data_IF_899076191855
#
_entry.id   IF_899076191855
#
_cell.length_a   1.000
_cell.length_b   1.000
_cell.length_c   1.000
_cell.angle_alpha   90.00
_cell.angle_beta   90.00
_cell.angle_gamma   90.00
#
_symmetry.space_group_name_H-M   'P 1'
#
loop_
_entity.id
_entity.type
_entity.pdbx_description
1 polymer ?
#
# COMPACT_ATOMS: atom_id res chain seq x y z
N UNK A 1 -21.96 45.40 60.86
CA UNK A 1 -20.53 45.14 60.05
C UNK A 1 -20.74 43.41 59.68
N UNK A 2 -21.02 43.16 58.56
CA UNK A 2 -21.48 41.37 57.98
C UNK A 2 -19.33 41.25 57.40
N UNK A 3 -18.93 40.62 58.38
CA UNK A 3 -17.81 40.37 58.07
C UNK A 3 -17.71 38.90 56.78
N UNK A 4 -17.96 39.17 55.78
CA UNK A 4 -18.03 37.79 54.62
C UNK A 4 -16.47 37.45 54.61
N UNK A 5 -16.61 36.08 55.43
CA UNK A 5 -15.14 35.21 55.20
C UNK A 5 -15.21 34.20 53.73
N UNK A 6 -13.82 35.38 52.73
CA UNK A 6 -13.46 34.73 51.37
C UNK A 6 -12.50 33.40 52.08
N UNK A 7 -13.09 32.06 51.67
CA UNK A 7 -12.62 31.14 51.70
C UNK A 7 -11.56 30.88 50.36
N UNK A 8 -10.37 31.38 51.06
CA UNK A 8 -8.94 30.44 50.07
C UNK A 8 -8.84 29.63 49.42
N UNK A 9 -9.02 29.00 48.82
CA UNK A 9 -8.85 27.75 47.89
C UNK A 9 -7.43 27.63 47.54
N UNK A 10 -6.91 27.18 48.42
CA UNK A 10 -5.06 26.36 48.25
C UNK A 10 -5.28 25.42 47.17
N UNK A 11 -5.04 26.59 45.59
CA UNK A 11 -4.65 25.58 44.24
C UNK A 11 -3.28 24.48 44.95
N UNK A 12 -3.85 22.91 45.21
CA UNK A 12 -3.09 22.26 44.88
C UNK A 12 -2.35 22.12 43.97
N UNK A 13 -0.92 22.63 43.66
CA UNK A 13 0.29 21.91 42.39
C UNK A 13 0.54 20.58 42.32
N UNK A 14 0.60 20.79 40.84
CA UNK A 14 0.94 19.44 40.71
C UNK A 14 2.55 19.29 41.25
N UNK A 15 3.09 18.23 41.92
CA UNK A 15 4.32 17.79 42.54
C UNK A 15 5.15 17.19 40.93
N UNK A 16 6.18 17.42 41.53
CA UNK A 16 7.30 17.18 40.76
C UNK A 16 7.10 15.62 40.48
N UNK A 17 6.98 15.00 41.51
CA UNK A 17 7.13 13.42 41.44
C UNK A 17 6.01 12.33 40.52
N UNK A 18 4.76 13.60 40.74
CA UNK A 18 3.71 13.19 40.01
C UNK A 18 3.99 13.85 38.44
N UNK A 19 5.16 14.49 38.06
CA UNK A 19 5.24 15.09 36.88
C UNK A 19 6.08 13.87 35.77
N UNK A 20 6.91 13.30 37.07
CA UNK A 20 7.95 12.37 36.78
C UNK A 20 7.39 10.88 36.16
N UNK A 21 6.64 10.82 36.79
CA UNK A 21 5.50 9.28 36.91
C UNK A 21 4.50 9.49 35.65
N UNK A 22 4.44 10.32 35.10
CA UNK A 22 3.48 10.37 34.19
C UNK A 22 4.86 10.56 32.93
N UNK A 23 5.77 11.34 33.06
CA UNK A 23 6.61 11.10 31.59
C UNK A 23 7.29 9.69 31.41
N UNK A 24 7.63 8.97 32.76
CA UNK A 24 8.19 7.82 32.51
C UNK A 24 6.97 6.93 31.89
N UNK A 25 5.50 6.95 32.30
CA UNK A 25 4.10 6.52 31.33
C UNK A 25 4.24 6.59 30.40
N UNK A 26 3.93 7.53 29.46
CA UNK A 26 4.53 8.42 28.69
C UNK A 26 5.21 7.67 27.63
N UNK A 27 6.45 7.44 27.95
CA UNK A 27 7.78 7.13 27.66
C UNK A 27 7.93 5.38 27.00
N UNK A 28 7.38 4.73 28.04
CA UNK A 28 6.79 3.11 27.96
C UNK A 28 6.05 3.43 26.79
N UNK A 29 5.14 3.96 26.64
CA UNK A 29 3.96 3.61 26.05
C UNK A 29 4.17 3.86 24.45
N UNK A 30 4.88 5.35 24.22
CA UNK A 30 5.55 6.12 23.22
C UNK A 30 6.60 4.69 22.28
N UNK A 31 7.60 4.06 23.41
CA UNK A 31 8.17 3.32 22.55
C UNK A 31 7.49 2.14 21.82
N UNK A 32 6.10 1.67 22.42
CA UNK A 32 5.77 0.92 21.93
C UNK A 32 4.59 1.37 21.04
N UNK A 33 4.12 2.34 20.74
CA UNK A 33 2.91 2.77 19.87
C UNK A 33 3.33 3.67 19.18
N UNK A 34 4.61 3.90 19.02
CA UNK A 34 5.10 4.45 17.37
C UNK A 34 5.61 3.81 16.42
N UNK A 35 6.50 3.02 16.84
CA UNK A 35 6.40 1.40 15.39
C UNK A 35 5.20 1.40 14.91
N UNK A 36 4.45 1.25 15.68
CA UNK A 36 3.27 0.63 15.63
C UNK A 36 1.99 1.49 14.73
N UNK A 37 2.14 3.15 14.80
CA UNK A 37 1.75 3.57 14.01
C UNK A 37 2.40 4.26 13.01
N UNK A 38 4.01 4.50 12.88
CA UNK A 38 4.59 4.26 12.07
C UNK A 38 4.26 2.87 10.38
N UNK A 39 4.12 1.77 11.00
CA UNK A 39 3.54 0.59 10.28
C UNK A 39 2.06 1.12 9.55
N UNK A 40 1.37 1.41 10.23
CA UNK A 40 -0.23 1.74 9.64
C UNK A 40 0.02 3.00 8.93
N UNK A 41 0.79 4.10 9.01
CA UNK A 41 0.87 5.13 8.22
C UNK A 41 1.24 4.53 6.37
N UNK A 42 2.74 4.03 6.69
CA UNK A 42 3.03 3.31 5.43
C UNK A 42 2.09 2.48 4.80
N UNK A 43 1.28 1.26 5.89
CA UNK A 43 0.22 0.47 4.97
C UNK A 43 -0.69 1.49 4.02
N UNK A 44 -1.38 2.51 5.07
CA UNK A 44 -1.93 3.68 4.19
C UNK A 44 -1.38 4.02 3.24
N UNK A 45 -0.19 4.68 2.94
CA UNK A 45 0.34 5.13 1.89
C UNK A 45 0.45 3.71 0.46
N UNK A 46 0.72 2.51 1.02
CA UNK A 46 0.39 1.53 0.35
C UNK A 46 -0.80 1.37 -0.60
N UNK A 47 -1.68 1.42 0.43
CA UNK A 47 -3.40 1.43 -0.15
C UNK A 47 -3.58 2.14 -1.73
N UNK A 48 -2.63 3.35 -1.54
CA UNK A 48 -2.74 4.19 -2.90
C UNK A 48 -2.18 3.53 -3.68
N UNK A 49 -1.25 2.57 -3.77
CA UNK A 49 -0.26 1.68 -4.87
C UNK A 49 -1.02 0.54 -5.23
N UNK A 50 -2.02 0.39 -4.15
CA UNK A 50 -2.88 -0.91 -4.94
C UNK A 50 -4.00 -0.47 -5.47
N UNK A 51 -4.05 0.72 -5.19
CA UNK A 51 -5.39 1.46 -5.85
C UNK A 51 -4.98 1.52 -7.41
N UNK A 52 -3.65 1.72 -7.29
CA UNK A 52 -3.08 2.42 -9.13
C UNK A 52 -2.81 1.44 -9.61
N UNK A 53 -2.16 -0.07 -8.84
CA UNK A 53 -2.16 -1.21 -9.60
C UNK A 53 -3.57 -1.81 -10.16
N UNK A 54 -4.74 -1.34 -8.85
CA UNK A 54 -6.21 -1.77 -9.45
C UNK A 54 -6.92 -0.78 -10.48
N UNK A 55 -6.96 0.10 -11.56
CA UNK A 55 -7.02 0.61 -12.16
C UNK A 55 -7.09 0.17 -13.61
N UNK A 56 -5.73 -0.86 -13.73
CA UNK A 56 -5.46 -1.79 -14.79
C UNK A 56 -5.80 -3.21 -14.38
N UNK A 57 -7.53 -3.27 -13.59
CA UNK A 57 -8.38 -4.64 -13.34
C UNK A 57 -8.63 -4.70 -14.54
N UNK A 58 -9.84 -3.82 -15.06
CA UNK A 58 -11.10 -3.80 -15.72
C UNK A 58 -10.32 -4.15 -17.34
N UNK A 59 -9.48 -3.01 -17.31
CA UNK A 59 -8.82 -2.84 -19.14
C UNK A 59 -7.90 -4.38 -19.33
N UNK A 60 -6.96 -4.48 -18.32
CA UNK A 60 -6.61 -6.23 -18.68
C UNK A 60 -7.25 -7.14 -18.83
N UNK A 61 -8.33 -7.15 -18.01
CA UNK A 61 -9.51 -8.29 -17.96
C UNK A 61 -10.67 -8.39 -19.67
N UNK A 62 -10.61 -6.79 -19.48
CA UNK A 62 -11.72 -6.71 -21.07
C UNK A 62 -10.96 -7.24 -22.20
N UNK A 63 -9.16 -6.39 -22.29
CA UNK A 63 -8.00 -6.55 -24.15
C UNK A 63 -8.28 -8.44 -23.56
N UNK A 64 -7.89 -9.46 -22.80
CA UNK A 64 -7.78 -10.39 -22.18
C UNK A 64 -9.00 -11.67 -22.81
N UNK A 65 -10.15 -10.97 -22.58
CA UNK A 65 -11.18 -11.86 -22.75
C UNK A 65 -12.08 -10.81 -24.04
N UNK A 66 -12.10 -10.28 -24.59
CA UNK A 66 -12.29 -9.65 -25.85
C UNK A 66 -11.74 -9.79 -26.94
N UNK A 67 -10.26 -10.01 -27.07
CA UNK A 67 -9.39 -9.83 -28.12
C UNK A 67 -9.34 -11.08 -29.02
N UNK A 68 -9.32 -11.34 -30.44
CA UNK A 68 -9.52 -12.05 -31.26
C UNK A 68 -7.93 -12.58 -31.81
N UNK A 69 -7.16 -12.20 -31.25
CA UNK A 69 -5.97 -12.38 -30.98
C UNK A 69 -5.64 -13.58 -30.56
N UNK A 70 -4.61 -14.77 -30.79
CA UNK A 70 -4.12 -15.79 -30.30
C UNK A 70 -2.99 -15.15 -29.14
N UNK A 71 -2.74 -14.47 -28.77
CA UNK A 71 -0.92 -14.05 -28.28
C UNK A 71 -1.81 -12.70 -27.42
N UNK A 72 -1.78 -12.47 -26.35
CA UNK A 72 -1.55 -11.50 -25.51
C UNK A 72 -0.51 -10.42 -26.04
N UNK A 73 -0.34 -9.30 -25.64
CA UNK A 73 1.01 -8.11 -25.83
C UNK A 73 0.77 -6.92 -25.06
N UNK A 74 1.94 -6.71 -24.43
CA UNK A 74 1.57 -5.45 -23.57
C UNK A 74 1.06 -3.99 -23.95
N UNK A 75 1.23 -4.20 -25.46
CA UNK A 75 0.34 -2.70 -25.88
C UNK A 75 -1.07 -2.95 -25.89
N UNK A 76 -1.84 -4.04 -25.11
CA UNK A 76 -3.06 -4.20 -25.13
C UNK A 76 -3.65 -3.85 -23.83
N UNK A 77 -3.12 -3.05 -23.26
CA UNK A 77 -2.89 -2.59 -21.58
C UNK A 77 -2.91 -1.40 -21.59
N UNK A 78 -3.31 -0.79 -22.19
CA UNK A 78 -3.21 1.09 -21.79
C UNK A 78 -3.76 1.26 -20.74
N UNK A 79 -3.20 0.98 -19.29
CA UNK A 79 -3.20 1.52 -18.28
C UNK A 79 -2.44 2.26 -17.12
N UNK A 80 -1.37 1.96 -18.03
CA UNK A 80 -0.24 2.76 -17.05
C UNK A 80 -0.63 4.25 -16.69
N UNK A 81 -1.40 4.88 -17.07
CA UNK A 81 -1.71 6.12 -16.60
C UNK A 81 -1.14 7.27 -17.15
N UNK A 82 -0.42 6.61 -18.86
CA UNK A 82 1.01 7.95 -19.15
C UNK A 82 2.00 7.51 -18.58
N UNK A 83 2.21 6.63 -17.94
CA UNK A 83 3.90 6.51 -17.37
C UNK A 83 4.98 5.31 -18.44
N UNK A 84 4.33 5.09 -19.51
CA UNK A 84 4.91 4.49 -20.42
C UNK A 84 6.20 5.30 -21.00
N UNK A 85 6.56 6.75 -20.07
CA UNK A 85 7.31 7.65 -20.27
C UNK A 85 8.44 7.94 -19.32
N UNK A 86 7.69 7.15 -18.05
CA UNK A 86 9.06 7.35 -16.90
C UNK A 86 8.53 8.85 -16.23
N UNK A 87 7.12 9.03 -16.29
CA UNK A 87 6.38 10.11 -15.69
C UNK A 87 6.40 9.42 -13.85
N UNK A 88 6.42 10.63 -13.26
CA UNK A 88 5.90 10.36 -11.85
C UNK A 88 4.53 10.14 -12.10
N UNK A 89 3.71 9.00 -11.53
CA UNK A 89 2.27 9.15 -11.56
C UNK A 89 1.36 9.70 -10.22
N UNK A 90 2.10 9.90 -9.24
CA UNK A 90 1.57 10.31 -7.89
C UNK A 90 2.88 10.15 -6.77
N UNK A 91 2.35 11.40 -5.39
CA UNK A 91 3.31 11.35 -4.80
C UNK A 91 3.98 9.94 -4.02
N UNK A 92 3.04 8.72 -4.30
CA UNK A 92 3.59 7.66 -3.80
C UNK A 92 3.59 6.61 -4.75
N UNK A 93 3.69 7.23 -5.74
CA UNK A 93 3.43 5.89 -7.17
C UNK A 93 4.58 6.45 -8.39
N UNK A 94 5.73 5.93 -8.65
CA UNK A 94 6.77 6.36 -9.43
C UNK A 94 6.21 5.92 -10.56
N UNK A 95 5.98 4.45 -11.29
CA UNK A 95 5.86 3.84 -12.21
C UNK A 95 4.32 3.09 -12.47
N UNK A 96 3.73 2.90 -13.26
CA UNK A 96 3.18 1.59 -13.47
C UNK A 96 3.40 0.85 -14.81
N UNK A 97 3.30 -0.18 -14.90
CA UNK A 97 3.96 -1.18 -16.30
C UNK A 97 2.80 -2.45 -16.01
N UNK A 98 2.71 -2.81 -17.30
CA UNK A 98 1.85 -4.00 -17.50
C UNK A 98 2.95 -4.45 -18.62
N UNK A 99 3.18 -5.86 -18.30
CA UNK A 99 3.55 -7.06 -18.73
C UNK A 99 2.49 -7.71 -20.10
N UNK A 100 3.03 -8.11 -21.32
CA UNK A 100 2.37 -9.36 -22.08
C UNK A 100 1.28 -10.13 -21.33
N UNK A 101 1.91 -10.55 -20.12
CA UNK A 101 1.06 -11.86 -19.64
C UNK A 101 0.14 -11.15 -18.48
N UNK A 102 -0.26 -9.56 -18.89
CA UNK A 102 -1.44 -9.27 -18.10
C UNK A 102 -0.82 -8.70 -16.56
N UNK A 103 1.03 -9.44 -16.38
CA UNK A 103 0.94 -8.62 -14.37
C UNK A 103 1.51 -7.26 -14.65
N UNK A 104 0.57 -7.09 -13.76
CA UNK A 104 0.76 -4.99 -13.51
C UNK A 104 1.75 -4.94 -12.37
N UNK A 105 2.69 -4.25 -12.69
CA UNK A 105 3.91 -3.78 -11.79
C UNK A 105 3.95 -2.40 -11.45
N UNK A 106 3.83 -1.98 -9.96
CA UNK A 106 3.60 -0.50 -9.44
C UNK A 106 5.11 -0.65 -8.99
N UNK A 107 5.92 0.56 -9.27
CA UNK A 107 6.97 1.11 -8.39
C UNK A 107 6.53 1.75 -7.39
N UNK A 108 6.97 2.09 -6.18
CA UNK A 108 6.45 3.08 -5.20
C UNK A 108 7.74 4.00 -5.18
N UNK A 109 7.56 5.09 -4.88
CA UNK A 109 8.19 6.09 -4.05
C UNK A 109 7.98 6.88 -2.51
N UNK A 110 8.86 8.20 -2.35
CA UNK A 110 8.14 9.07 -1.35
C UNK A 110 7.89 8.39 -0.04
N UNK A 111 8.48 6.94 -0.02
CA UNK A 111 7.96 5.79 1.55
C UNK A 111 9.11 5.73 1.77
N UNK A 112 10.34 6.44 2.85
CA UNK A 112 11.51 5.92 3.67
C UNK A 112 11.16 4.79 3.98
N UNK A 113 10.17 3.96 4.64
CA UNK A 113 10.14 3.23 5.36
C UNK A 113 10.32 1.87 4.23
N UNK A 114 9.99 1.97 3.39
CA UNK A 114 10.10 0.72 2.45
C UNK A 114 11.66 0.09 1.79
N UNK A 115 12.39 1.42 2.16
CA UNK A 115 13.57 1.23 1.35
C UNK A 115 14.18 -0.01 1.84
N UNK A 116 14.21 -1.34 1.65
CA UNK A 116 14.63 -2.57 1.99
C UNK A 116 16.04 -2.87 0.68
N UNK A 117 16.58 -1.94 -0.24
CA UNK A 117 17.96 -2.37 -0.50
C UNK A 117 17.63 -2.92 -2.69
N UNK A 118 15.89 -2.32 -2.41
CA UNK A 118 15.26 -2.85 -3.92
C UNK A 118 14.39 -1.63 -4.40
N UNK A 119 13.98 -1.65 -5.93
CA UNK A 119 12.88 -0.65 -5.80
C UNK A 119 12.18 -1.50 -5.28
N UNK A 120 10.66 -0.55 -4.24
CA UNK A 120 9.92 -1.17 -3.42
C UNK A 120 8.31 -1.26 -4.82
N UNK A 121 8.52 -2.63 -4.80
CA UNK A 121 7.57 -2.75 -6.01
C UNK A 121 5.89 -3.68 -5.24
N UNK A 122 4.81 -3.70 -6.09
CA UNK A 122 4.19 -4.07 -5.88
C UNK A 122 3.58 -4.57 -7.18
N UNK A 123 2.71 -5.93 -7.10
CA UNK A 123 2.50 -6.37 -8.62
C UNK A 123 1.29 -7.11 -8.26
N UNK A 124 0.68 -6.83 -9.22
CA UNK A 124 -0.76 -7.36 -9.48
C UNK A 124 -1.05 -8.53 -10.55
N UNK A 125 -0.81 -9.44 -10.19
CA UNK A 125 -1.22 -10.43 -11.18
C UNK A 125 -2.37 -11.25 -11.68
N UNK A 126 -3.16 -11.66 -12.87
CA UNK A 126 -3.85 -12.35 -13.34
C UNK A 126 -4.08 -13.63 -13.31
N UNK A 127 -4.81 -14.37 -12.58
CA UNK A 127 -4.53 -16.01 -12.93
C UNK A 127 -5.68 -16.27 -13.53
N UNK A 128 -5.38 -17.49 -14.81
CA UNK A 128 -6.49 -18.14 -15.63
C UNK A 128 -7.06 -19.37 -14.74
N UNK A 129 -6.91 -19.33 -13.59
CA UNK A 129 -7.29 -20.96 -13.03
C UNK A 129 -6.57 -20.66 -11.42
N UNK A 130 -7.11 -20.72 -10.69
CA UNK A 130 -7.06 -20.93 -9.06
C UNK A 130 -5.37 -20.66 -8.81
N UNK A 131 -4.37 -21.53 -9.02
CA UNK A 131 -3.30 -21.10 -9.13
C UNK A 131 -2.15 -20.70 -10.47
N UNK A 132 -2.91 -21.06 -11.19
CA UNK A 132 -2.24 -20.42 -12.44
C UNK A 132 -2.27 -18.63 -12.86
N UNK A 133 -0.85 -18.46 -13.08
CA UNK A 133 -0.74 -16.81 -13.32
C UNK A 133 -1.20 -17.14 -15.20
N UNK A 134 -1.87 -16.07 -15.56
CA UNK A 134 -1.88 -15.87 -17.33
C UNK A 134 -1.36 -15.67 -18.03
N UNK A 135 -0.92 -16.37 -18.89
CA UNK A 135 0.36 -16.66 -19.96
C UNK A 135 -0.08 -15.40 -20.80
N UNK A 136 0.61 -15.51 -22.02
CA UNK A 136 0.86 -14.61 -22.79
C UNK A 136 -0.22 -15.71 -24.32
N UNK A 137 -0.25 -16.96 -23.96
CA UNK A 137 -0.80 -17.68 -24.84
C UNK A 137 -2.52 -17.94 -24.22
N UNK A 138 -3.33 -17.13 -23.47
CA UNK A 138 -4.50 -17.13 -22.73
C UNK A 138 -5.07 -16.45 -23.60
N UNK A 139 -5.31 -15.57 -24.81
CA UNK A 139 -6.17 -14.81 -24.78
C UNK A 139 -7.22 -15.21 -24.98
N UNK A 140 -8.36 -14.69 -25.06
CA UNK A 140 -10.17 -15.05 -24.94
C UNK A 140 -10.12 -16.06 -23.85
N UNK A 141 -9.40 -16.07 -23.01
CA UNK A 141 -10.03 -16.84 -21.40
C UNK A 141 -10.11 -16.03 -20.58
N UNK A 142 -10.97 -16.28 -19.77
CA UNK A 142 -11.70 -15.83 -18.72
C UNK A 142 -10.34 -15.61 -17.50
N UNK A 143 -10.50 -14.37 -16.83
CA UNK A 143 -9.60 -13.80 -15.81
C UNK A 143 -10.74 -14.90 -14.41
N UNK A 144 -10.19 -16.16 -14.07
CA UNK A 144 -10.12 -16.21 -12.61
C UNK A 144 -10.57 -15.41 -11.56
N UNK A 145 -9.54 -15.04 -10.90
CA UNK A 145 -8.54 -14.29 -10.14
C UNK A 145 -7.64 -13.45 -10.12
N UNK A 146 -7.56 -12.57 -8.79
CA UNK A 146 -6.50 -11.45 -9.17
C UNK A 146 -5.26 -11.48 -8.00
N UNK A 147 -4.09 -11.99 -7.98
CA UNK A 147 -3.43 -12.05 -6.57
C UNK A 147 -2.74 -10.89 -6.98
N UNK A 148 -2.50 -10.49 -5.23
CA UNK A 148 -2.09 -9.01 -5.46
C UNK A 148 -0.86 -9.47 -4.19
N UNK A 149 -0.04 -8.76 -4.51
CA UNK A 149 1.05 -8.72 -3.75
C UNK A 149 1.94 -9.98 -3.18
N UNK A 150 1.81 -11.17 -4.00
CA UNK A 150 2.59 -11.74 -3.66
C UNK A 150 4.33 -11.98 -4.22
N UNK A 151 5.16 -12.13 -3.15
CA UNK A 151 6.50 -12.46 -3.66
C UNK A 151 7.23 -13.36 -4.69
N UNK A 152 6.09 -14.08 -5.11
CA UNK A 152 6.42 -15.28 -6.58
C UNK A 152 6.14 -14.45 -7.50
N UNK A 153 5.54 -13.55 -7.27
CA UNK A 153 5.24 -12.58 -8.38
C UNK A 153 6.22 -11.60 -9.21
N UNK A 154 7.11 -11.14 -7.83
CA UNK A 154 8.09 -9.93 -8.02
C UNK A 154 7.66 -9.11 -7.32
N UNK A 155 6.61 -9.05 -6.02
CA UNK A 155 6.51 -7.90 -5.09
C UNK A 155 7.56 -8.01 -4.42
N UNK A 156 8.14 -6.83 -4.02
CA UNK A 156 9.45 -6.78 -2.98
C UNK A 156 9.49 -6.01 -1.47
N UNK A 157 7.83 -5.53 -1.80
CA UNK A 157 7.08 -4.66 -0.72
C UNK A 157 7.03 -5.67 0.62
N UNK A 158 7.60 -5.63 1.59
CA UNK A 158 6.85 -6.64 2.85
C UNK A 158 5.59 -6.75 3.05
N UNK A 159 5.45 -8.25 3.49
CA UNK A 159 3.58 -8.11 3.77
C UNK A 159 3.23 -7.56 4.62
N UNK A 160 4.45 -7.08 5.92
CA UNK A 160 3.97 -6.30 7.04
C UNK A 160 3.23 -4.75 6.26
N UNK A 161 3.83 -4.62 5.44
CA UNK A 161 2.97 -2.74 4.84
C UNK A 161 1.80 -3.40 3.76
N UNK A 162 1.04 -4.75 3.45
CA UNK A 162 0.61 -4.59 2.50
C UNK A 162 -0.59 -4.85 3.25
N UNK A 163 -1.85 -4.16 2.64
CA UNK A 163 -2.68 -4.03 3.28
C UNK A 163 -3.99 -5.61 3.13
N UNK A 164 -4.84 -5.81 4.13
CA UNK A 164 -5.35 -7.21 4.18
C UNK A 164 -5.40 -8.00 2.68
N UNK A 165 -6.33 -7.05 1.41
CA UNK A 165 -6.42 -7.49 0.30
C UNK A 165 -5.16 -7.50 -0.65
N UNK A 166 -3.86 -7.26 -0.44
CA UNK A 166 -2.79 -7.91 -1.09
C UNK A 166 -1.69 -8.55 -0.14
N UNK A 167 -2.14 -9.82 0.35
CA UNK A 167 -1.33 -10.58 1.16
C UNK A 167 -1.09 -11.77 0.62
N UNK A 168 -0.89 -11.73 -0.56
CA UNK A 168 -0.60 -12.96 -1.31
C UNK A 168 -1.93 -13.52 -2.03
#
# INVERSE_FOLDING_TARGET
MNRRSIARNVQKGFTLIELMIVVAIIGILAAVALPAYQDYTVRAKVSEIVLAASSCRTTVTEAVQSTSATTLTAAMFPCDGGAASGATVSKYVSSIAVAADGKVTVTAQGISQLTAGSADVLTLRPLSAAATALVVGDAGKTIFAWRCGSSTDGTTILPKYLPGSCRG
#
